data_IF_439741402118
#
_entry.id   IF_439741402118
#
_cell.length_a   1.000
_cell.length_b   1.000
_cell.length_c   1.000
_cell.angle_alpha   90.00
_cell.angle_beta   90.00
_cell.angle_gamma   90.00
#
_symmetry.space_group_name_H-M   'P 1'
#
loop_
_entity.id
_entity.type
_entity.pdbx_description
1 polymer ?
#
# COMPACT_ATOMS: atom_id res chain seq x y z
N UNK A 1 -23.10 -4.40 6.18
CA UNK A 1 -24.25 -3.88 5.57
C UNK A 1 -23.83 -2.50 6.49
N UNK A 2 -23.68 -2.17 7.58
CA UNK A 2 -23.22 -0.69 8.13
C UNK A 2 -22.82 0.03 7.43
N UNK A 3 -21.74 -0.06 6.94
CA UNK A 3 -21.45 0.95 6.09
C UNK A 3 -21.94 1.53 4.70
N UNK A 4 -22.51 0.74 3.68
CA UNK A 4 -23.27 0.72 3.04
C UNK A 4 -24.82 1.42 3.38
N UNK A 5 -25.06 1.44 4.75
CA UNK A 5 -26.35 1.43 4.81
C UNK A 5 -26.14 3.32 5.08
N UNK A 6 -24.78 3.39 6.09
CA UNK A 6 -24.41 4.66 6.50
C UNK A 6 -24.42 5.76 4.92
N UNK A 7 -23.55 5.07 4.09
CA UNK A 7 -23.80 5.69 2.87
C UNK A 7 -24.71 6.35 2.31
N UNK A 8 -25.37 5.57 2.22
CA UNK A 8 -27.13 5.64 1.58
C UNK A 8 -27.63 7.02 2.21
N UNK A 9 -27.43 6.99 3.68
CA UNK A 9 -28.28 7.64 4.70
C UNK A 9 -27.59 9.39 4.28
N UNK A 10 -26.31 9.33 4.30
CA UNK A 10 -25.46 10.28 4.14
C UNK A 10 -25.31 11.26 3.05
N UNK A 11 -26.51 11.06 1.72
CA UNK A 11 -26.10 11.95 0.72
C UNK A 11 -27.72 12.18 0.40
N UNK A 12 -27.56 13.03 0.55
CA UNK A 12 -28.82 14.49 0.98
C UNK A 12 -29.94 14.02 -0.81
N UNK A 13 -31.03 14.02 -0.42
CA UNK A 13 -31.52 13.72 -1.45
C UNK A 13 -32.27 12.15 -1.74
N UNK A 14 -31.58 10.77 -1.22
CA UNK A 14 -32.00 10.15 -1.64
C UNK A 14 -32.97 9.04 -0.62
N UNK A 15 -33.51 10.13 0.58
CA UNK A 15 -33.94 9.11 1.77
C UNK A 15 -35.15 8.98 1.28
N UNK A 16 -36.04 9.34 0.42
CA UNK A 16 -37.51 9.48 0.69
C UNK A 16 -37.55 8.89 -0.65
N UNK A 17 -37.17 8.41 -1.55
CA UNK A 17 -37.88 7.99 -2.81
C UNK A 17 -36.92 6.32 -3.13
N UNK A 18 -35.74 6.01 -2.58
CA UNK A 18 -35.27 4.50 -3.08
C UNK A 18 -35.96 3.65 -2.33
N UNK A 19 -36.25 2.20 -3.59
CA UNK A 19 -36.95 1.46 -3.57
C UNK A 19 -35.98 0.61 -2.38
N UNK A 20 -37.48 -0.16 -1.87
CA UNK A 20 -37.28 -1.21 -0.40
C UNK A 20 -35.90 -2.08 -0.35
N UNK A 21 -35.85 -2.44 -1.97
CA UNK A 21 -34.42 -3.53 -2.04
C UNK A 21 -32.85 -2.88 -2.20
N UNK A 22 -33.17 -1.26 -2.55
CA UNK A 22 -32.20 -0.74 -2.78
C UNK A 22 -30.76 -0.79 -1.96
N UNK A 23 -31.11 -0.63 -0.54
CA UNK A 23 -29.65 -1.25 0.23
C UNK A 23 -29.46 -2.63 -0.23
N UNK A 24 -30.19 -3.05 0.31
CA UNK A 24 -29.43 -4.81 -0.17
C UNK A 24 -29.00 -4.79 -1.63
N UNK A 25 -29.63 -4.13 -2.53
CA UNK A 25 -28.57 -4.52 -3.32
C UNK A 25 -27.72 -4.11 -3.97
N UNK A 26 -27.60 -2.85 -3.48
CA UNK A 26 -26.60 -2.02 -3.52
C UNK A 26 -25.43 -2.93 -2.94
N UNK A 27 -25.34 -3.20 -1.54
CA UNK A 27 -24.39 -4.45 -0.88
C UNK A 27 -24.34 -5.10 -1.57
N UNK A 28 -24.69 -6.38 -2.30
CA UNK A 28 -24.76 -7.56 -3.06
C UNK A 28 -23.85 -7.13 -4.46
N UNK A 29 -24.25 -5.80 -5.31
CA UNK A 29 -23.08 -5.28 -6.35
C UNK A 29 -22.27 -4.59 -5.90
N UNK A 30 -21.93 -4.25 -4.84
CA UNK A 30 -20.79 -3.08 -4.34
C UNK A 30 -19.95 -4.11 -3.78
N UNK A 31 -20.26 -5.70 -3.05
CA UNK A 31 -19.65 -6.07 -2.18
C UNK A 31 -19.02 -5.91 -1.20
N UNK A 32 -19.96 -4.97 -0.50
CA UNK A 32 -19.75 -4.06 0.37
C UNK A 32 -19.03 -2.95 0.63
N UNK A 33 -18.13 -3.22 -0.57
CA UNK A 33 -16.57 -2.08 -0.96
C UNK A 33 -17.44 -0.57 -0.81
N UNK A 34 -17.17 0.64 0.03
CA UNK A 34 -17.93 1.52 0.34
C UNK A 34 -17.48 2.51 -1.14
N UNK A 35 -16.46 2.67 -1.75
CA UNK A 35 -16.14 3.18 -2.62
C UNK A 35 -16.73 2.55 -4.28
N UNK A 36 -17.26 1.53 -3.98
CA UNK A 36 -18.27 0.70 -5.26
C UNK A 36 -19.82 1.49 -4.75
N UNK A 37 -20.04 1.46 -3.74
CA UNK A 37 -21.44 2.15 -3.16
C UNK A 37 -21.60 3.54 -3.25
N UNK A 38 -20.23 4.50 -3.39
CA UNK A 38 -20.46 5.64 -3.86
C UNK A 38 -20.52 5.86 -5.39
N UNK A 39 -19.79 5.29 -5.95
CA UNK A 39 -20.04 4.91 -7.50
C UNK A 39 -21.47 4.59 -8.30
N UNK A 40 -22.03 3.56 -7.61
CA UNK A 40 -23.44 3.36 -7.83
C UNK A 40 -24.22 4.55 -7.37
N UNK A 41 -24.08 4.80 -5.90
CA UNK A 41 -24.88 6.29 -5.63
C UNK A 41 -24.90 7.21 -6.97
N UNK A 42 -23.31 7.73 -7.28
CA UNK A 42 -23.58 9.31 -7.93
C UNK A 42 -23.59 8.73 -9.60
N UNK A 43 -23.88 7.51 -9.81
CA UNK A 43 -24.27 6.88 -11.03
C UNK A 43 -26.13 7.16 -11.34
N UNK A 44 -26.15 7.01 -9.97
CA UNK A 44 -28.10 6.64 -9.97
C UNK A 44 -28.34 8.23 -9.87
N UNK A 45 -27.93 9.27 -8.77
CA UNK A 45 -28.57 10.62 -8.58
C UNK A 45 -28.41 11.46 -9.97
N UNK A 46 -27.58 10.98 -11.12
CA UNK A 46 -27.32 11.94 -12.34
C UNK A 46 -28.45 11.53 -12.80
N UNK A 47 -29.09 10.54 -12.83
CA UNK A 47 -30.18 10.18 -13.33
C UNK A 47 -31.22 10.56 -13.24
N UNK A 48 -31.70 10.51 -12.18
CA UNK A 48 -32.77 11.12 -11.38
C UNK A 48 -33.20 12.57 -11.76
N UNK A 49 -32.18 13.47 -12.13
CA UNK A 49 -32.21 14.53 -13.16
C UNK A 49 -32.83 14.96 -14.30
N UNK A 50 -32.71 13.12 -14.75
CA UNK A 50 -33.09 13.64 -16.17
C UNK A 50 -34.29 12.44 -16.73
N UNK A 51 -35.24 12.23 -15.08
CA UNK A 51 -36.74 11.77 -15.26
C UNK A 51 -36.83 10.43 -16.39
N UNK A 52 -35.79 9.61 -16.31
CA UNK A 52 -35.51 8.46 -17.53
C UNK A 52 -35.82 7.29 -16.16
N UNK A 53 -36.62 6.36 -16.98
CA UNK A 53 -36.82 4.82 -15.87
C UNK A 53 -35.34 4.40 -15.01
N UNK A 54 -35.46 4.36 -14.20
CA UNK A 54 -33.90 3.90 -12.95
C UNK A 54 -34.14 2.15 -13.72
N UNK A 55 -33.05 2.21 -14.52
CA UNK A 55 -32.11 1.11 -14.88
C UNK A 55 -31.01 0.87 -14.41
N UNK A 56 -30.63 0.43 -13.38
CA UNK A 56 -29.94 0.02 -12.53
C UNK A 56 -28.56 -0.31 -13.95
N UNK A 57 -27.94 0.37 -14.25
CA UNK A 57 -26.73 -0.07 -15.20
C UNK A 57 -25.41 -0.43 -14.19
N UNK A 58 -25.76 -1.60 -13.45
CA UNK A 58 -24.35 -2.31 -12.98
C UNK A 58 -23.14 -1.64 -14.09
N UNK A 59 -22.33 -0.91 -12.95
CA UNK A 59 -21.18 -0.84 -13.60
C UNK A 59 -20.65 -2.37 -13.31
N UNK A 60 -19.49 -2.40 -14.73
CA UNK A 60 -19.15 -3.74 -14.71
C UNK A 60 -18.38 -4.20 -13.35
N UNK A 61 -17.37 -5.46 -13.52
CA UNK A 61 -16.77 -5.60 -11.87
C UNK A 61 -16.24 -4.67 -11.03
N UNK A 62 -15.72 -4.75 -10.46
CA UNK A 62 -14.89 -3.68 -9.67
C UNK A 62 -13.90 -3.14 -9.96
N UNK A 63 -13.12 -3.52 -11.26
CA UNK A 63 -12.08 -3.22 -12.19
C UNK A 63 -12.33 -2.02 -13.34
N UNK A 64 -13.73 -2.55 -13.60
CA UNK A 64 -14.31 -1.41 -14.64
C UNK A 64 -14.64 -0.10 -14.32
N UNK A 65 -15.10 0.06 -13.09
CA UNK A 65 -15.11 1.08 -12.35
C UNK A 65 -13.72 1.69 -11.86
N UNK A 66 -12.87 0.81 -11.43
CA UNK A 66 -11.56 1.74 -11.06
C UNK A 66 -11.22 2.05 -12.80
N UNK A 67 -11.26 1.00 -14.09
CA UNK A 67 -10.71 1.35 -15.08
C UNK A 67 -11.12 2.75 -16.16
N UNK A 68 -13.08 3.19 -15.58
CA UNK A 68 -13.49 4.34 -16.13
C UNK A 68 -12.16 5.35 -14.69
N UNK A 69 -12.50 5.19 -13.44
CA UNK A 69 -11.94 6.74 -12.84
C UNK A 69 -10.50 6.45 -13.50
N UNK A 70 -9.54 5.54 -14.30
CA UNK A 70 -8.15 5.36 -14.66
C UNK A 70 -8.04 6.10 -15.93
N UNK A 71 -9.60 6.01 -16.72
CA UNK A 71 -9.79 6.81 -18.06
C UNK A 71 -9.71 7.97 -18.00
N UNK A 72 -8.38 8.66 -19.30
CA UNK A 72 -8.06 10.24 -19.33
C UNK A 72 -7.24 10.02 -18.07
N UNK A 73 -6.53 9.62 -16.74
CA UNK A 73 -4.96 9.85 -16.77
C UNK A 73 -4.19 10.19 -17.24
N UNK A 74 -3.13 10.99 -17.82
CA UNK A 74 -1.85 11.36 -18.83
C UNK A 74 -1.32 10.27 -18.48
N UNK A 75 -0.30 9.93 -19.61
CA UNK A 75 0.40 8.89 -19.34
C UNK A 75 1.76 9.31 -18.15
N UNK A 76 1.88 10.53 -17.92
CA UNK A 76 2.58 10.88 -16.81
C UNK A 76 2.32 10.54 -15.01
N UNK A 77 0.86 11.07 -15.00
CA UNK A 77 -0.07 10.77 -13.90
C UNK A 77 0.05 8.87 -14.02
N UNK A 78 -0.45 8.46 -14.91
CA UNK A 78 -0.31 7.33 -14.77
C UNK A 78 0.97 6.51 -14.46
N UNK A 79 1.95 6.83 -14.90
CA UNK A 79 3.50 5.87 -14.31
C UNK A 79 3.56 6.79 -12.94
N UNK A 80 3.47 7.83 -12.55
CA UNK A 80 3.41 8.61 -10.88
C UNK A 80 2.45 7.43 -10.18
N UNK A 81 1.10 7.95 -10.59
CA UNK A 81 0.49 6.69 -9.98
C UNK A 81 0.55 5.21 -9.43
N UNK A 82 1.44 4.51 -10.88
CA UNK A 82 1.94 3.69 -10.89
C UNK A 82 3.25 3.63 -9.54
N UNK A 83 4.19 4.26 -9.34
CA UNK A 83 5.00 4.66 -8.94
C UNK A 83 4.62 4.86 -7.17
N UNK A 84 3.61 5.20 -7.22
CA UNK A 84 3.21 5.15 -6.09
C UNK A 84 2.82 4.41 -4.92
N UNK A 85 1.59 3.37 -6.13
CA UNK A 85 0.99 2.27 -5.79
C UNK A 85 2.39 0.90 -5.60
N UNK A 86 3.48 0.91 -5.75
CA UNK A 86 4.89 0.34 -5.31
C UNK A 86 5.26 0.91 -4.35
N UNK A 87 5.33 1.95 -4.14
CA UNK A 87 5.80 2.60 -2.55
C UNK A 87 5.08 1.95 -1.21
N UNK A 88 3.94 2.35 -1.69
CA UNK A 88 2.89 2.28 -0.72
C UNK A 88 1.59 2.72 -0.71
N UNK A 89 0.88 2.40 0.83
CA UNK A 89 -0.73 3.29 0.30
C UNK A 89 -0.29 4.98 0.84
N UNK A 90 0.52 5.02 1.68
CA UNK A 90 0.84 6.62 2.01
C UNK A 90 2.42 7.00 1.11
N UNK A 91 3.03 7.97 0.91
CA UNK A 91 4.47 8.64 0.43
C UNK A 91 4.06 10.34 0.30
N UNK A 92 5.34 10.72 0.39
CA UNK A 92 6.03 12.13 0.08
C UNK A 92 6.14 12.19 -0.92
N UNK A 93 6.40 13.24 -1.63
CA UNK A 93 6.79 13.61 -2.72
C UNK A 93 8.20 13.46 -2.88
N UNK A 94 9.37 13.80 -1.97
CA UNK A 94 10.35 13.64 -2.32
C UNK A 94 10.73 11.73 -2.58
N UNK A 95 10.34 10.80 -2.22
CA UNK A 95 10.15 10.05 -2.50
C UNK A 95 9.52 9.27 -3.69
N UNK A 96 8.55 9.84 -4.31
CA UNK A 96 7.77 9.71 -5.19
C UNK A 96 8.69 10.36 -6.62
N UNK A 97 8.99 11.54 -6.33
CA UNK A 97 10.28 11.88 -6.89
C UNK A 97 11.42 11.36 -7.67
N UNK A 98 11.65 11.52 -6.61
CA UNK A 98 13.19 10.19 -6.83
C UNK A 98 12.97 8.81 -7.61
N UNK A 99 12.37 8.30 -7.16
CA UNK A 99 11.80 6.93 -7.39
C UNK A 99 11.17 6.74 -8.57
N UNK A 100 10.67 7.82 -8.77
CA UNK A 100 9.91 8.13 -10.33
C UNK A 100 11.18 8.28 -11.55
N UNK A 101 11.88 9.18 -11.22
CA UNK A 101 12.93 9.33 -11.77
C UNK A 101 12.78 11.24 -12.62
N UNK A 102 11.43 11.64 -12.57
CA UNK A 102 10.74 12.54 -13.12
C UNK A 102 11.28 14.12 -12.99
N UNK A 103 11.07 14.82 -14.10
CA UNK A 103 11.13 16.39 -13.47
C UNK A 103 10.31 16.70 -12.01
N UNK A 104 10.61 17.95 -11.36
CA UNK A 104 10.03 18.69 -10.71
C UNK A 104 8.61 18.94 -11.39
N UNK A 105 8.59 19.02 -12.54
CA UNK A 105 7.48 20.05 -13.29
C UNK A 105 6.11 18.89 -13.84
N UNK A 106 6.95 17.78 -14.07
CA UNK A 106 6.00 16.73 -14.54
C UNK A 106 5.42 15.52 -13.19
N UNK A 107 6.16 16.25 -12.24
CA UNK A 107 6.07 15.68 -10.91
C UNK A 107 4.77 16.49 -10.29
N UNK A 108 4.79 17.57 -9.70
CA UNK A 108 3.88 18.21 -9.64
C UNK A 108 2.79 18.34 -10.63
N UNK A 109 2.32 18.93 -11.66
CA UNK A 109 1.85 18.65 -12.71
C UNK A 109 1.06 17.21 -12.56
N UNK A 110 1.12 16.06 -12.37
CA UNK A 110 0.77 14.73 -12.39
C UNK A 110 0.52 14.69 -10.79
N UNK A 111 1.02 14.94 -10.19
CA UNK A 111 0.03 14.93 -8.82
C UNK A 111 -1.08 15.67 -8.66
N UNK A 112 -0.91 16.86 -9.08
CA UNK A 112 -2.21 17.79 -9.34
C UNK A 112 -3.01 17.21 -10.15
N UNK A 113 -3.21 16.74 -11.30
CA UNK A 113 -4.06 15.94 -12.04
C UNK A 113 -4.75 14.95 -11.52
N UNK A 114 -3.99 14.35 -10.77
CA UNK A 114 -4.18 12.96 -9.64
C UNK A 114 -5.12 13.44 -8.32
N UNK A 115 -5.05 14.37 -7.64
CA UNK A 115 -5.50 15.05 -7.17
C UNK A 115 -7.06 15.84 -7.15
N UNK A 116 -6.46 16.54 -8.48
CA UNK A 116 -8.24 16.70 -9.10
C UNK A 116 -9.10 15.64 -9.52
N UNK A 117 -8.99 14.81 -9.75
CA UNK A 117 -9.39 13.26 -10.20
C UNK A 117 -9.67 12.61 -9.06
N UNK A 118 -9.44 12.85 -7.62
CA UNK A 118 -9.87 11.97 -6.59
C UNK A 118 -9.46 10.90 -6.07
N UNK A 119 -7.92 10.85 -7.18
CA UNK A 119 -7.40 9.57 -6.81
C UNK A 119 -6.35 9.19 -6.13
N UNK A 120 -5.80 10.40 -5.37
CA UNK A 120 -5.25 10.70 -4.19
C UNK A 120 -5.55 11.79 -3.02
N UNK A 121 -5.52 11.94 -2.02
CA UNK A 121 -5.41 13.00 -1.16
C UNK A 121 -4.31 13.32 -0.84
N UNK A 122 -4.42 14.59 -0.38
CA UNK A 122 -2.77 15.15 0.25
C UNK A 122 -3.46 15.41 1.32
N UNK A 123 -2.66 15.11 2.09
CA UNK A 123 -2.06 14.98 4.03
C UNK A 123 -0.98 15.77 4.35
N UNK A 124 -1.57 16.84 5.74
CA UNK A 124 -0.91 17.54 5.85
C UNK A 124 -0.41 17.04 7.51
N UNK A 125 0.62 16.34 7.98
CA UNK A 125 0.86 16.43 9.06
C UNK A 125 2.40 17.34 9.98
N UNK A 126 2.42 17.27 11.23
CA UNK A 126 3.14 18.08 12.05
C UNK A 126 2.86 19.63 12.42
N UNK A 127 3.72 20.13 13.48
CA UNK A 127 3.92 21.45 13.48
C UNK A 127 3.92 22.22 12.16
N UNK A 128 3.40 23.31 12.19
CA UNK A 128 3.21 24.42 10.97
C UNK A 128 2.79 23.59 9.74
N UNK A 129 2.44 22.96 9.36
CA UNK A 129 2.45 22.04 7.99
C UNK A 129 3.28 21.42 7.58
N UNK A 130 4.38 21.27 7.93
CA UNK A 130 5.65 20.85 7.24
C UNK A 130 5.77 19.41 6.97
N UNK A 131 5.09 18.64 7.12
CA UNK A 131 5.09 17.50 6.20
C UNK A 131 4.07 17.35 5.85
N UNK A 132 3.67 16.78 4.68
CA UNK A 132 2.92 16.74 3.43
C UNK A 132 3.30 15.27 2.42
N UNK A 133 2.17 14.30 2.97
CA UNK A 133 1.65 13.40 2.25
C UNK A 133 0.74 12.93 1.51
N UNK A 134 0.56 12.42 0.65
CA UNK A 134 -0.51 11.93 -0.17
C UNK A 134 -0.57 10.05 0.03
N UNK A 135 -2.31 9.96 -0.14
CA UNK A 135 -2.69 8.48 0.96
C UNK A 135 -3.43 8.36 -1.26
N UNK A 136 -3.65 7.17 -1.06
CA UNK A 136 -4.79 6.59 -2.20
C UNK A 136 -6.05 6.68 -1.48
N UNK A 137 -6.85 7.44 -2.00
CA UNK A 137 -8.01 7.41 -1.75
C UNK A 137 -8.81 6.31 -1.18
N UNK A 138 -8.23 4.83 -2.01
CA UNK A 138 -8.50 3.87 -1.40
C UNK A 138 -7.73 2.34 -1.79
N UNK A 139 -7.75 1.53 -0.91
CA UNK A 139 -7.11 0.48 -0.99
C UNK A 139 -6.66 -0.07 -2.29
N UNK A 140 -7.72 -0.07 -2.48
CA UNK A 140 -8.62 -1.61 -3.75
C UNK A 140 -7.81 -0.85 -4.69
N UNK A 141 -7.63 0.83 -4.87
CA UNK A 141 -7.37 1.68 -6.30
C UNK A 141 -5.57 1.37 -6.35
N UNK A 142 -5.18 1.33 -5.43
CA UNK A 142 -3.88 0.81 -4.75
C UNK A 142 -3.46 -0.04 -5.59
N UNK A 143 -4.35 -1.36 -5.24
CA UNK A 143 -4.11 -2.52 -5.48
C UNK A 143 -4.00 -2.80 -7.30
N UNK A 144 -5.58 -2.14 -7.55
CA UNK A 144 -5.64 -2.37 -8.82
C UNK A 144 -4.30 -1.35 -10.42
N UNK A 145 -4.08 -0.64 -9.78
CA UNK A 145 -3.03 0.19 -10.38
C UNK A 145 -1.48 -0.55 -10.19
N UNK A 146 -1.04 -1.45 -9.16
CA UNK A 146 -0.04 -1.77 -8.76
C UNK A 146 -0.06 -3.37 -9.73
N UNK A 147 -1.19 -4.12 -9.90
CA UNK A 147 -1.68 -5.21 -10.75
C UNK A 147 -2.01 -5.19 -12.24
N UNK A 148 -1.95 -4.09 -12.47
CA UNK A 148 -1.59 -3.55 -14.11
C UNK A 148 -0.28 -2.97 -14.57
N UNK A 149 0.65 -2.89 -13.51
CA UNK A 149 1.84 -2.99 -13.80
C UNK A 149 2.21 -4.02 -14.12
N UNK A 150 2.98 -4.54 -15.20
CA UNK A 150 3.85 -5.81 -15.42
C UNK A 150 4.71 -6.05 -13.99
N UNK A 151 5.11 -6.99 -14.62
CA UNK A 151 6.18 -7.84 -13.27
C UNK A 151 7.46 -7.17 -13.38
N UNK A 152 7.98 -7.03 -14.74
CA UNK A 152 9.19 -6.26 -14.92
C UNK A 152 9.74 -4.85 -14.44
N UNK A 153 8.23 -3.99 -14.72
CA UNK A 153 7.54 -3.13 -13.76
C UNK A 153 7.86 -2.94 -12.71
N UNK A 154 7.23 -3.74 -11.96
CA UNK A 154 6.77 -3.54 -10.53
C UNK A 154 8.54 -3.60 -9.70
N UNK A 155 9.28 -5.41 -10.01
CA UNK A 155 10.76 -5.68 -9.62
C UNK A 155 11.50 -3.98 -10.55
N UNK A 156 11.79 -3.26 -11.03
CA UNK A 156 12.05 -1.84 -11.34
C UNK A 156 12.08 -1.17 -10.17
N UNK A 157 10.63 -0.91 -10.19
CA UNK A 157 10.26 -0.06 -9.37
C UNK A 157 10.22 -0.08 -8.00
N UNK A 158 10.41 -1.64 -7.57
CA UNK A 158 10.65 -1.68 -6.38
C UNK A 158 12.31 -1.77 -5.72
N UNK A 159 13.12 -2.01 -6.84
CA UNK A 159 14.71 -1.77 -6.37
C UNK A 159 14.87 0.05 -6.24
N UNK A 160 14.00 0.30 -7.18
CA UNK A 160 14.32 2.09 -6.86
C UNK A 160 14.21 2.42 -5.26
N UNK A 161 12.97 1.94 -5.60
CA UNK A 161 12.18 2.44 -3.99
C UNK A 161 13.62 1.97 -2.84
N UNK A 162 13.48 0.59 -2.78
CA UNK A 162 14.58 0.06 -1.88
C UNK A 162 16.08 0.82 -1.93
N UNK A 163 16.59 1.54 -3.10
CA UNK A 163 17.73 2.37 -3.03
C UNK A 163 17.34 3.54 -2.29
N UNK A 164 16.44 4.55 -3.05
CA UNK A 164 15.80 5.16 -2.23
C UNK A 164 15.45 5.09 -0.45
N UNK A 165 14.69 4.69 -0.18
CA UNK A 165 14.65 4.51 1.41
C UNK A 165 16.53 3.72 2.44
N UNK A 166 16.63 3.38 1.12
CA UNK A 166 17.98 2.75 2.02
C UNK A 166 19.19 3.93 1.40
N UNK A 167 18.75 5.01 1.32
CA UNK A 167 20.04 6.40 0.79
C UNK A 167 19.17 7.47 2.21
N UNK A 168 18.16 7.64 2.21
CA UNK A 168 16.66 7.87 3.65
C UNK A 168 17.70 7.71 4.53
N UNK A 169 17.61 6.22 4.73
CA UNK A 169 17.70 5.54 6.05
C UNK A 169 19.44 6.04 6.80
N UNK A 170 20.77 6.01 5.88
CA UNK A 170 21.36 6.60 6.30
C UNK A 170 21.56 7.96 7.15
N UNK A 171 20.82 8.96 6.66
CA UNK A 171 20.50 10.27 7.58
C UNK A 171 19.30 10.20 8.65
N UNK A 172 18.69 8.64 9.04
CA UNK A 172 18.00 9.00 9.99
C UNK A 172 18.63 8.15 11.64
N UNK A 173 17.80 8.56 12.74
CA UNK A 173 18.41 7.71 13.61
C UNK A 173 17.30 6.81 14.22
N UNK A 174 16.52 6.54 13.93
CA UNK A 174 15.32 5.88 13.79
C UNK A 174 15.47 4.58 12.47
N UNK A 175 16.79 4.17 12.06
CA UNK A 175 16.80 3.30 11.10
C UNK A 175 16.17 1.90 11.21
N UNK A 176 15.23 1.12 11.96
CA UNK A 176 15.18 0.04 12.56
C UNK A 176 13.60 -0.40 11.83
N UNK A 177 12.60 0.65 12.13
CA UNK A 177 11.47 0.71 11.05
C UNK A 177 11.77 0.56 10.01
N UNK A 178 12.74 1.09 9.32
CA UNK A 178 12.83 1.32 7.69
C UNK A 178 13.51 -0.33 7.20
N UNK A 179 14.20 -1.02 7.99
CA UNK A 179 15.03 -2.01 7.70
C UNK A 179 13.61 -3.20 7.07
N UNK A 180 13.36 -3.36 8.21
CA UNK A 180 12.08 -4.39 7.08
C UNK A 180 11.00 -4.00 5.65
N UNK A 181 10.75 -2.82 5.97
CA UNK A 181 10.32 -2.11 4.76
C UNK A 181 11.40 -2.20 3.09
N UNK A 182 12.64 -1.69 3.66
CA UNK A 182 13.52 -1.76 2.39
C UNK A 182 13.90 -3.25 2.11
N UNK A 183 13.97 -4.28 2.67
CA UNK A 183 14.17 -5.48 2.90
C UNK A 183 13.05 -6.21 2.02
N UNK A 184 11.99 -6.09 1.96
CA UNK A 184 10.84 -6.63 1.82
C UNK A 184 10.67 -5.52 -0.12
N UNK A 185 10.73 -4.45 -0.45
CA UNK A 185 11.11 -4.08 -1.95
C UNK A 185 12.39 -4.72 -2.31
N UNK A 186 13.27 -4.63 -1.42
CA UNK A 186 14.76 -5.56 -2.17
C UNK A 186 14.21 -7.03 -2.44
N UNK A 187 13.33 -8.04 -2.01
CA UNK A 187 12.83 -9.46 -1.79
C UNK A 187 11.83 -8.82 -3.00
N UNK A 188 11.36 -8.30 -3.59
CA UNK A 188 9.88 -7.74 -4.31
C UNK A 188 10.59 -7.38 -6.02
N UNK A 189 11.57 -7.07 -5.78
CA UNK A 189 12.95 -6.68 -6.64
C UNK A 189 13.57 -8.05 -7.19
N UNK A 190 14.11 -9.05 -6.53
CA UNK A 190 14.84 -10.04 -6.59
C UNK A 190 16.19 -9.93 -5.91
N UNK A 191 16.53 -9.26 -5.36
CA UNK A 191 17.77 -8.85 -4.75
C UNK A 191 18.04 -9.35 -3.46
N UNK A 192 17.59 -10.81 -3.45
CA UNK A 192 18.00 -11.73 -2.19
C UNK A 192 18.73 -11.83 -1.40
N UNK A 193 20.01 -11.62 -1.84
CA UNK A 193 21.14 -10.86 -0.54
C UNK A 193 21.42 -10.00 -0.09
N UNK A 194 20.75 -8.88 -0.50
CA UNK A 194 20.42 -7.32 -0.12
C UNK A 194 19.14 -7.24 1.02
N UNK A 195 18.13 -8.06 0.43
CA UNK A 195 17.40 -8.26 1.56
C UNK A 195 17.66 -9.00 2.80
N UNK A 196 18.26 -9.96 2.42
CA UNK A 196 18.90 -10.96 3.35
C UNK A 196 19.22 -9.75 4.68
N UNK A 197 20.52 -8.74 4.23
CA UNK A 197 21.35 -8.05 5.11
C UNK A 197 20.10 -7.23 5.67
N UNK A 198 19.26 -6.28 5.01
CA UNK A 198 18.00 -5.67 5.54
C UNK A 198 17.13 -6.57 6.55
N UNK A 199 16.91 -7.62 6.05
CA UNK A 199 16.22 -8.42 6.96
C UNK A 199 16.67 -8.50 8.53
N UNK A 200 18.35 -8.96 8.24
CA UNK A 200 19.03 -9.06 9.25
C UNK A 200 18.82 -7.70 10.59
N UNK A 201 19.18 -6.51 9.47
CA UNK A 201 19.20 -5.76 10.74
C UNK A 201 17.88 -5.09 11.25
N UNK A 202 16.28 -5.22 10.57
CA UNK A 202 15.34 -5.31 11.29
C UNK A 202 15.24 -6.67 12.42
N UNK A 203 15.35 -7.95 12.11
CA UNK A 203 15.34 -8.57 13.58
C UNK A 203 16.86 -7.93 14.34
N UNK A 204 17.92 -7.28 14.29
CA UNK A 204 18.61 -7.00 15.50
C UNK A 204 17.55 -5.73 16.24
N UNK A 205 16.82 -5.04 15.33
CA UNK A 205 16.27 -4.03 16.11
C UNK A 205 15.10 -4.13 16.35
N UNK A 206 14.03 -5.35 16.05
CA UNK A 206 13.13 -6.21 16.89
C UNK A 206 14.01 -6.89 18.13
N UNK A 207 14.81 -7.38 17.98
CA UNK A 207 15.44 -8.26 19.66
C UNK A 207 15.77 -6.64 20.66
N UNK A 208 16.13 -5.88 20.16
CA UNK A 208 16.55 -4.49 20.93
C UNK A 208 15.44 -4.27 21.53
N UNK A 209 14.19 -3.93 20.96
CA UNK A 209 12.75 -3.41 21.32
C UNK A 209 12.16 -4.78 22.40
N UNK A 210 12.92 -5.97 22.59
CA UNK A 210 12.49 -7.20 22.86
C UNK A 210 11.36 -8.08 22.58
N UNK A 211 10.62 -7.39 21.26
CA UNK A 211 10.07 -8.56 20.15
C UNK A 211 10.77 -9.71 19.81
N UNK A 212 10.76 -10.54 20.71
CA UNK A 212 11.90 -11.78 20.67
C UNK A 212 11.06 -12.67 19.12
N UNK A 213 9.87 -12.82 19.12
CA UNK A 213 9.49 -13.47 18.40
C UNK A 213 8.94 -13.14 16.56
N UNK A 214 8.96 -11.32 17.13
CA UNK A 214 9.35 -11.34 15.19
C UNK A 214 10.82 -10.13 14.69
N UNK A 215 12.05 -10.62 16.14
CA UNK A 215 13.11 -10.80 15.41
C UNK A 215 13.52 -12.40 15.37
N UNK A 216 13.09 -13.07 15.67
CA UNK A 216 12.96 -14.75 15.09
C UNK A 216 12.55 -14.70 13.53
N UNK A 217 11.49 -14.35 13.46
CA UNK A 217 10.97 -14.35 11.89
C UNK A 217 11.81 -13.60 11.10
N UNK A 218 12.13 -12.30 11.15
CA UNK A 218 13.32 -11.36 10.70
C UNK A 218 14.36 -12.33 10.36
N UNK A 219 14.85 -12.86 10.95
CA UNK A 219 16.61 -13.56 10.84
C UNK A 219 16.15 -15.36 10.43
N UNK A 220 14.98 -15.51 10.88
CA UNK A 220 14.51 -17.06 9.65
C UNK A 220 14.53 -15.99 8.03
N UNK A 221 13.51 -15.64 7.77
CA UNK A 221 13.47 -14.90 6.12
C UNK A 221 14.73 -14.39 6.08
N UNK A 222 15.81 -13.76 6.51
CA UNK A 222 17.10 -13.60 6.17
C UNK A 222 17.75 -14.80 5.99
N UNK A 223 17.97 -15.70 6.82
CA UNK A 223 18.12 -16.98 6.35
C UNK A 223 17.87 -17.49 4.74
N UNK A 224 16.30 -17.52 4.78
CA UNK A 224 16.01 -18.05 3.73
C UNK A 224 16.18 -17.23 2.56
N UNK A 225 16.36 -15.95 2.62
CA UNK A 225 17.07 -15.25 1.67
C UNK A 225 18.28 -15.45 1.17
N UNK A 226 19.12 -16.24 2.05
CA UNK A 226 20.58 -16.46 1.35
C UNK A 226 21.27 -15.61 2.04
N UNK A 227 21.25 -14.95 4.06
CA UNK A 227 22.18 -14.17 4.45
C UNK A 227 23.49 -14.74 4.39
N UNK A 228 24.75 -14.42 4.10
CA UNK A 228 26.36 -15.33 4.45
C UNK A 228 26.41 -15.73 5.72
N UNK A 229 26.18 -15.06 6.68
CA UNK A 229 26.62 -15.41 7.73
C UNK A 229 25.29 -16.29 8.66
N UNK A 230 25.00 -17.68 8.35
CA UNK A 230 24.25 -18.31 9.11
C UNK A 230 24.11 -18.69 9.80
N UNK A 231 25.55 -19.57 9.97
CA UNK A 231 25.40 -19.67 11.74
C UNK A 231 25.49 -18.26 13.28
N UNK A 232 25.64 -17.29 12.39
CA UNK A 232 25.10 -16.16 13.58
C UNK A 232 24.17 -15.71 13.57
N UNK A 233 23.28 -15.93 12.79
CA UNK A 233 21.77 -15.97 12.74
C UNK A 233 21.23 -17.10 13.97
N UNK A 234 21.58 -18.51 13.47
CA UNK A 234 21.06 -19.60 14.40
C UNK A 234 21.50 -19.37 15.53
N UNK A 235 22.63 -19.05 15.85
CA UNK A 235 23.20 -18.59 17.11
C UNK A 235 22.03 -17.73 18.02
N UNK A 236 21.46 -16.55 17.43
CA UNK A 236 20.92 -14.85 17.66
C UNK A 236 19.24 -15.78 17.64
N UNK A 237 18.65 -16.75 16.81
CA UNK A 237 17.81 -17.67 16.91
C UNK A 237 17.45 -18.08 17.91
N UNK A 238 18.79 -19.21 18.58
CA UNK A 238 18.98 -19.98 19.54
C UNK A 238 18.67 -19.36 20.98
N UNK A 239 19.36 -18.07 21.07
CA UNK A 239 19.37 -17.53 22.01
C UNK A 239 17.98 -16.41 22.63
N UNK A 240 17.10 -16.16 21.96
CA UNK A 240 15.57 -15.52 22.06
C UNK A 240 14.66 -16.68 21.81
N UNK A 241 15.16 -17.53 21.73
CA UNK A 241 14.55 -19.34 21.75
C UNK A 241 14.13 -19.67 23.20
N UNK A 242 15.52 -19.35 23.98
CA UNK A 242 15.67 -19.41 25.23
C UNK A 242 15.11 -18.16 26.09
N UNK A 243 15.21 -17.38 25.66
CA UNK A 243 13.95 -16.42 26.64
C UNK A 243 12.95 -16.50 26.30
N UNK A 244 12.10 -17.02 25.16
CA UNK A 244 11.18 -17.77 25.51
C UNK A 244 10.51 -18.95 26.08
N UNK A 245 11.84 -19.33 26.91
CA UNK A 245 11.21 -21.03 27.02
C UNK A 245 11.18 -22.17 26.01
N UNK A 246 11.68 -21.67 24.91
CA UNK A 246 11.62 -22.56 23.70
C UNK A 246 12.67 -24.03 23.61
N UNK A 247 13.24 -24.60 24.93
CA UNK A 247 14.52 -25.02 24.64
C UNK A 247 14.92 -26.23 23.52
N UNK A 248 13.70 -27.02 23.22
CA UNK A 248 13.96 -27.72 21.97
C UNK A 248 14.50 -27.24 20.86
N UNK A 249 13.52 -26.00 20.67
CA UNK A 249 13.85 -25.52 19.64
C UNK A 249 15.34 -24.65 19.22
N UNK A 250 15.42 -24.26 20.47
CA UNK A 250 17.32 -23.28 20.72
C UNK A 250 18.01 -24.43 20.31
N UNK A 251 17.92 -25.74 21.32
CA UNK A 251 19.47 -26.65 20.72
C UNK A 251 19.21 -27.15 18.97
N UNK A 252 18.18 -27.04 18.69
CA UNK A 252 18.15 -27.33 16.93
C UNK A 252 18.97 -26.00 16.41
N UNK A 253 18.90 -25.04 16.83
CA UNK A 253 19.54 -23.37 15.97
C UNK A 253 20.95 -23.48 16.51
N UNK A 254 21.19 -24.05 17.64
CA UNK A 254 22.59 -24.24 17.68
C UNK A 254 23.55 -25.20 17.23
N UNK A 255 22.70 -25.79 16.79
CA UNK A 255 23.03 -27.64 15.91
C UNK A 255 23.62 -27.30 14.30
N UNK A 256 22.85 -26.35 14.19
CA UNK A 256 22.77 -25.93 12.07
C UNK A 256 24.15 -24.82 12.30
#
# INVERSE_FOLDING_TARGET
EGDVAELVNSTEGLSQELPKDFTQRLFQESEGLPLIAVEYLAGFVQREDQQQEVTWVTPGSVQDVLSTRLAGVSDTANQLLTTAAVIGRSFDFNTLHEVSGRSDGETVGGLEGLLRRGLILERVEGEKDSEIYYDFTHEKLREVVYEKASLTRRRVLHLRVAEVLSNQMRGRRDRGNLASLIANHYESAGQGALAAEYFKQAGEHARSLYANQEAINFFQTALASGYPEASALYESIGDLQIYQGEYPASISSYET
#
